data_IF_678744129571
#
_entry.id   IF_678744129571
#
_cell.length_a   1.000
_cell.length_b   1.000
_cell.length_c   1.000
_cell.angle_alpha   90.00
_cell.angle_beta   90.00
_cell.angle_gamma   90.00
#
_symmetry.space_group_name_H-M   'P 1'
#
loop_
_entity.id
_entity.type
_entity.pdbx_description
1 polymer ?
#
# COMPACT_ATOMS: atom_id res chain seq x y z
N UNK A 1 13.65 -0.30 -17.93
CA UNK A 1 12.68 -1.51 -17.90
C UNK A 1 13.49 -1.91 -16.46
N UNK A 2 14.19 -2.56 -15.73
CA UNK A 2 14.43 -2.68 -14.60
C UNK A 2 13.51 -1.62 -13.74
N UNK A 3 13.93 -0.47 -13.58
CA UNK A 3 13.16 0.71 -12.80
C UNK A 3 11.52 0.61 -12.62
N UNK A 4 11.02 0.50 -13.85
CA UNK A 4 9.53 0.22 -13.87
C UNK A 4 9.13 -1.03 -12.88
N UNK A 5 9.87 -2.06 -13.42
CA UNK A 5 9.08 -3.15 -12.53
C UNK A 5 9.40 -3.41 -11.40
N UNK A 6 10.76 -2.74 -10.81
CA UNK A 6 10.71 -2.32 -9.22
C UNK A 6 9.88 -1.47 -8.82
N UNK A 7 9.25 -0.75 -9.51
CA UNK A 7 8.37 0.44 -8.82
C UNK A 7 6.08 -0.12 -8.98
N UNK A 8 6.13 -0.61 -10.43
CA UNK A 8 5.01 -1.38 -10.07
C UNK A 8 5.03 -2.55 -9.14
N UNK A 9 5.91 -3.49 -9.14
CA UNK A 9 6.10 -4.84 -8.00
C UNK A 9 5.85 -4.15 -6.26
N UNK A 10 6.06 -2.89 -5.86
CA UNK A 10 5.98 -1.36 -5.10
C UNK A 10 4.54 -0.78 -4.71
N UNK A 11 4.00 -0.18 -6.14
CA UNK A 11 3.11 0.24 -6.26
C UNK A 11 2.64 0.71 -7.42
N UNK A 12 1.03 0.94 -7.80
CA UNK A 12 1.21 1.27 -9.41
C UNK A 12 1.42 2.64 -9.53
N UNK A 13 0.80 3.61 -8.48
CA UNK A 13 0.90 4.92 -8.70
C UNK A 13 2.65 5.21 -8.60
N UNK A 14 3.29 4.37 -8.15
CA UNK A 14 4.96 4.77 -8.16
C UNK A 14 5.30 5.20 -10.08
N UNK A 15 4.55 3.95 -11.10
CA UNK A 15 4.46 4.29 -12.32
C UNK A 15 3.96 5.28 -13.18
N UNK A 16 2.35 4.86 -12.54
CA UNK A 16 1.28 6.31 -13.27
C UNK A 16 1.11 7.56 -12.64
N UNK A 17 2.38 7.73 -11.39
CA UNK A 17 1.65 9.01 -10.88
C UNK A 17 0.70 9.69 -10.39
N UNK A 18 0.70 10.59 -9.25
CA UNK A 18 -0.70 10.97 -8.70
C UNK A 18 -1.80 11.10 -9.21
N UNK A 19 -1.54 11.66 -10.86
CA UNK A 19 -2.83 12.23 -11.51
C UNK A 19 -2.12 11.59 -12.92
N UNK A 20 -2.53 9.92 -13.33
CA UNK A 20 -2.38 9.81 -14.10
C UNK A 20 -2.98 10.79 -15.31
N UNK A 21 -2.09 11.05 -17.12
CA UNK A 21 -2.79 11.36 -17.62
C UNK A 21 -3.76 10.74 -18.64
N UNK A 22 -5.37 11.47 -18.70
CA UNK A 22 -6.20 10.96 -19.85
C UNK A 22 -6.38 9.95 -20.40
N UNK A 23 -5.35 10.43 -21.14
CA UNK A 23 -5.11 9.69 -22.74
C UNK A 23 -4.29 8.33 -21.85
N UNK A 24 -3.46 7.83 -21.10
CA UNK A 24 -3.06 6.86 -20.33
C UNK A 24 -4.28 5.65 -19.50
N UNK A 25 -4.97 6.84 -19.18
CA UNK A 25 -6.41 6.20 -18.58
C UNK A 25 -7.19 5.51 -19.55
N UNK A 26 -7.09 6.11 -20.59
CA UNK A 26 -7.93 5.48 -21.82
C UNK A 26 -7.25 4.31 -22.27
N UNK A 27 -5.78 4.25 -22.45
CA UNK A 27 -5.12 3.00 -23.04
C UNK A 27 -4.89 2.33 -22.14
N UNK A 28 -4.93 2.32 -21.04
CA UNK A 28 -5.11 1.35 -20.13
C UNK A 28 -6.25 0.42 -19.64
N UNK A 29 -7.47 1.32 -20.16
CA UNK A 29 -8.69 0.87 -20.13
C UNK A 29 -9.36 -0.01 -21.31
N UNK A 30 -8.55 0.04 -22.43
CA UNK A 30 -8.67 -0.43 -23.58
C UNK A 30 -8.13 -1.71 -23.81
N UNK A 31 -6.93 -1.85 -22.87
CA UNK A 31 -6.24 -3.25 -22.68
C UNK A 31 -6.54 -4.17 -21.79
N UNK A 32 -7.26 -3.62 -20.72
CA UNK A 32 -8.00 -4.09 -19.04
C UNK A 32 -9.44 -3.32 -19.05
N UNK A 33 -9.98 -4.35 -19.70
CA UNK A 33 -11.79 -4.22 -19.19
C UNK A 33 -11.73 -4.06 -17.48
N UNK A 34 -12.51 -3.33 -17.42
CA UNK A 34 -12.96 -2.57 -16.08
C UNK A 34 -11.72 -2.51 -15.32
N UNK A 35 -10.49 -1.75 -15.75
CA UNK A 35 -9.55 -0.45 -15.36
C UNK A 35 -9.83 0.87 -14.38
N UNK A 36 -10.92 1.26 -15.48
CA UNK A 36 -10.98 2.28 -15.21
C UNK A 36 -11.64 2.96 -13.71
N UNK A 37 -12.14 1.88 -13.11
CA UNK A 37 -13.11 1.97 -11.81
C UNK A 37 -11.71 1.79 -10.71
N UNK A 38 -10.96 0.82 -11.17
CA UNK A 38 -9.64 0.54 -10.48
C UNK A 38 -8.71 1.61 -10.43
N UNK A 39 -8.53 2.39 -11.66
CA UNK A 39 -7.28 3.79 -11.40
C UNK A 39 -8.19 4.71 -10.32
N UNK A 40 -9.29 4.92 -9.87
CA UNK A 40 -10.09 5.86 -9.42
C UNK A 40 -9.73 5.94 -7.77
N UNK A 41 -9.53 4.03 -7.69
CA UNK A 41 -9.33 3.61 -6.40
C UNK A 41 -7.84 3.22 -5.65
N UNK A 42 -6.86 3.92 -6.94
CA UNK A 42 -5.31 3.15 -6.48
C UNK A 42 -4.88 3.70 -5.60
N UNK A 43 -5.64 4.64 -4.83
CA UNK A 43 -4.90 4.60 -2.92
C UNK A 43 -5.58 3.72 -2.06
N UNK A 44 -6.12 3.19 -2.39
CA UNK A 44 -6.54 1.84 -1.76
C UNK A 44 -5.44 0.92 -1.05
N UNK A 45 -5.36 0.46 -0.02
CA UNK A 45 -4.06 -0.63 0.35
C UNK A 45 -4.14 -1.65 -0.68
N UNK A 46 -5.25 -2.10 -0.71
CA UNK A 46 -5.55 -3.48 -1.64
C UNK A 46 -4.85 -3.55 -2.92
N UNK A 47 -4.04 -2.46 -3.72
CA UNK A 47 -3.31 -2.05 -4.87
C UNK A 47 -1.98 -2.27 -4.62
N UNK A 48 -1.73 -2.68 -3.01
CA UNK A 48 -0.16 -2.76 -3.01
C UNK A 48 -0.20 -3.88 -1.80
N UNK A 49 0.02 -5.43 -2.77
CA UNK A 49 0.13 -6.38 -1.61
C UNK A 49 1.34 -6.02 -0.69
N UNK A 50 2.31 -5.15 -0.56
CA UNK A 50 3.65 -5.04 0.35
C UNK A 50 3.02 -4.06 1.46
N UNK A 51 2.31 -3.43 0.84
CA UNK A 51 1.17 -2.62 2.17
C UNK A 51 0.25 -3.35 2.80
N UNK A 52 -0.54 -4.10 2.35
CA UNK A 52 -1.57 -5.14 2.80
C UNK A 52 -0.49 -5.92 3.49
N UNK A 53 0.60 -6.58 3.22
CA UNK A 53 1.60 -7.45 3.96
C UNK A 53 1.55 -6.74 5.39
N UNK A 54 2.47 -5.46 5.29
CA UNK A 54 2.56 -4.70 6.15
C UNK A 54 1.69 -4.22 7.39
N UNK A 55 0.58 -4.04 7.17
CA UNK A 55 -0.44 -4.14 7.86
C UNK A 55 -0.70 -4.69 8.12
N UNK A 56 -0.97 -5.75 8.05
CA UNK A 56 -0.92 -7.43 8.55
C UNK A 56 0.11 -7.82 9.86
N UNK A 57 1.57 -7.63 9.31
CA UNK A 57 2.22 -7.74 10.22
C UNK A 57 2.50 -6.35 11.34
N UNK A 58 1.96 -5.11 11.23
CA UNK A 58 2.12 -3.97 12.14
C UNK A 58 0.89 -4.58 13.16
N UNK A 59 0.15 -4.79 12.69
CA UNK A 59 -0.61 -5.41 13.94
C UNK A 59 -1.01 -6.58 14.54
N UNK A 60 0.04 -7.84 14.16
CA UNK A 60 0.70 -8.79 14.49
C UNK A 60 1.33 -8.64 15.74
N UNK A 61 2.22 -7.14 15.43
CA UNK A 61 3.35 -6.37 16.63
C UNK A 61 2.32 -5.31 17.80
N UNK A 62 0.79 -5.58 17.18
CA UNK A 62 0.08 -4.65 18.17
C UNK A 62 0.41 -2.78 17.49
N UNK A 63 0.40 -3.11 16.64
CA UNK A 63 0.99 -1.27 15.98
C UNK A 63 0.35 -1.01 15.14
N UNK A 64 -0.36 0.40 15.93
CA UNK A 64 -2.00 0.65 15.09
C UNK A 64 -2.88 0.93 15.28
N UNK A 65 -3.25 -0.50 16.28
CA UNK A 65 -4.36 -1.35 17.07
C UNK A 65 -5.17 -0.43 17.83
N UNK A 66 -6.56 0.20 18.18
CA UNK A 66 -7.34 0.77 18.87
C UNK A 66 -7.06 0.65 20.49
N UNK A 67 -5.95 -0.55 20.46
CA UNK A 67 -6.04 -1.35 22.02
C UNK A 67 -5.55 -0.01 23.12
N UNK A 68 -6.12 1.04 23.60
CA UNK A 68 -5.75 1.97 24.55
C UNK A 68 -6.49 1.64 25.88
N UNK A 69 -6.51 -0.06 25.92
CA UNK A 69 -7.00 0.01 27.51
C UNK A 69 -5.62 -1.05 28.03
N UNK A 70 -5.84 -0.49 29.42
CA UNK A 70 -4.74 -0.71 30.32
C UNK A 70 -4.23 -1.96 30.66
N UNK A 71 -5.09 -3.26 30.34
CA UNK A 71 -4.55 -4.49 29.93
C UNK A 71 -3.65 -5.19 28.87
N UNK A 72 -3.54 -3.99 28.27
CA UNK A 72 -2.38 -4.76 26.88
C UNK A 72 -0.88 -4.42 27.42
N UNK A 73 -0.80 -3.80 28.57
CA UNK A 73 0.33 -3.85 29.61
C UNK A 73 1.15 -4.19 30.42
N UNK A 74 0.03 -5.26 30.92
CA UNK A 74 0.13 -6.26 31.42
C UNK A 74 0.46 -7.76 30.79
N UNK A 75 0.43 -7.73 29.33
CA UNK A 75 0.74 -9.09 28.53
C UNK A 75 1.82 -9.22 28.05
N UNK A 76 2.58 -7.82 27.62
CA UNK A 76 4.26 -7.72 27.09
C UNK A 76 3.78 -7.69 25.34
N UNK A 77 2.82 -7.34 24.72
CA UNK A 77 2.25 -7.55 23.67
C UNK A 77 2.15 -6.03 22.72
N UNK A 78 2.43 -5.00 23.65
CA UNK A 78 2.15 -3.29 23.34
C UNK A 78 3.41 -2.53 22.98
N UNK A 79 4.43 -3.56 22.78
CA UNK A 79 5.44 -2.35 22.74
C UNK A 79 6.80 -2.67 21.35
N UNK A 80 5.79 -3.55 20.91
CA UNK A 80 6.84 -3.32 19.39
C UNK A 80 6.67 -1.92 18.60
N UNK A 81 8.40 -2.03 18.18
CA UNK A 81 8.81 -0.34 17.51
C UNK A 81 9.23 -1.31 16.39
N UNK A 82 8.42 -0.54 15.36
CA UNK A 82 9.10 -0.56 13.58
C UNK A 82 9.79 0.40 13.03
N UNK A 83 10.70 -0.20 12.50
CA UNK A 83 11.57 1.41 11.64
C UNK A 83 11.11 1.14 10.10
N UNK A 84 10.60 1.75 9.52
CA UNK A 84 9.95 1.13 7.46
C UNK A 84 10.81 2.11 6.91
N UNK A 85 11.38 1.34 5.91
CA UNK A 85 12.95 1.67 5.23
C UNK A 85 11.95 1.88 3.89
N UNK A 86 12.11 2.99 3.12
CA UNK A 86 11.53 2.48 1.46
C UNK A 86 12.37 3.67 0.81
N UNK A 87 12.38 3.34 -0.99
CA UNK A 87 13.40 3.79 -1.56
C UNK A 87 12.86 5.47 -2.19
N UNK A 88 11.66 5.26 -2.26
CA UNK A 88 10.82 6.14 -3.25
C UNK A 88 10.09 7.08 -1.98
N UNK A 89 9.90 8.35 -1.98
CA UNK A 89 9.39 8.90 -1.85
C UNK A 89 7.86 9.22 -2.48
#
# INVERSE_FOLDING_TARGET
AIQYLLKVCSHPLLVLGEKPSRSLVHQISDVIPDCAENLSCLHELQHSPKLVALQEILEECGIGTDNAGDEAAIAGGGQHRALIFAQHK
#
